data_IF_028145314344
#
_entry.id   IF_028145314344
#
_cell.length_a   1.000
_cell.length_b   1.000
_cell.length_c   1.000
_cell.angle_alpha   90.00
_cell.angle_beta   90.00
_cell.angle_gamma   90.00
#
_symmetry.space_group_name_H-M   'P 1'
#
loop_
_entity.id
_entity.type
_entity.pdbx_description
1 polymer ?
#
# COMPACT_ATOMS: atom_id res chain seq x y z
N UNK A 1 46.35 3.19 -7.86
CA UNK A 1 45.21 3.43 -6.53
C UNK A 1 44.00 3.62 -6.64
N UNK A 2 43.18 2.93 -5.87
CA UNK A 2 41.52 3.05 -6.30
C UNK A 2 41.17 3.68 -4.93
N UNK A 3 40.42 4.86 -5.33
CA UNK A 3 40.19 6.12 -3.57
C UNK A 3 38.84 5.22 -3.70
N UNK A 4 38.41 4.49 -2.50
CA UNK A 4 36.93 4.32 -2.24
C UNK A 4 36.87 6.15 -1.27
N UNK A 5 35.99 6.85 -2.27
CA UNK A 5 34.89 7.69 -1.64
C UNK A 5 34.71 7.57 -0.56
N UNK A 6 34.11 7.65 0.96
CA UNK A 6 33.67 7.22 1.93
C UNK A 6 32.22 8.07 1.81
N UNK A 7 31.53 7.26 0.99
CA UNK A 7 30.08 7.59 0.90
C UNK A 7 29.68 7.89 2.38
N UNK A 8 29.15 9.26 2.16
CA UNK A 8 28.63 10.09 3.53
C UNK A 8 27.81 9.28 4.41
N UNK A 9 28.09 8.92 5.38
CA UNK A 9 27.40 8.09 6.94
C UNK A 9 26.24 9.01 6.58
N UNK A 10 25.52 9.41 6.47
CA UNK A 10 23.88 10.06 6.86
C UNK A 10 23.32 9.12 7.69
N UNK A 11 23.53 8.77 9.05
CA UNK A 11 23.12 7.88 9.83
C UNK A 11 21.70 8.66 10.40
N UNK A 12 20.65 8.30 10.01
CA UNK A 12 19.78 9.03 10.26
C UNK A 12 19.19 8.83 12.22
N UNK A 13 19.17 10.24 12.54
CA UNK A 13 19.09 10.91 14.15
C UNK A 13 17.79 9.31 14.62
N UNK A 14 18.61 8.45 15.02
CA UNK A 14 18.00 7.42 15.98
C UNK A 14 17.62 8.39 17.80
N UNK A 15 16.28 8.45 17.90
CA UNK A 15 16.27 9.40 19.23
C UNK A 15 16.02 7.72 20.61
N UNK A 16 15.56 6.63 20.33
CA UNK A 16 15.15 5.87 21.38
C UNK A 16 15.21 4.67 20.42
N UNK A 17 15.38 3.50 21.27
CA UNK A 17 15.49 1.72 20.71
C UNK A 17 14.87 1.40 19.32
N UNK A 18 14.61 2.27 18.61
CA UNK A 18 14.75 1.86 17.26
C UNK A 18 13.57 3.26 16.48
N UNK A 19 13.18 3.58 16.90
CA UNK A 19 12.32 4.99 16.52
C UNK A 19 13.13 6.05 15.65
N UNK A 20 13.14 6.68 14.58
CA UNK A 20 13.70 7.43 13.73
C UNK A 20 12.48 8.94 14.74
N UNK A 21 12.87 9.86 14.50
CA UNK A 21 12.37 11.03 14.35
C UNK A 21 11.09 11.09 13.65
N UNK A 22 10.95 10.88 12.48
CA UNK A 22 9.96 10.63 11.16
C UNK A 22 9.04 9.54 12.32
N UNK A 23 9.42 8.48 12.86
CA UNK A 23 8.63 7.57 13.26
C UNK A 23 7.76 8.24 14.51
N UNK A 24 8.52 9.07 15.51
CA UNK A 24 7.78 9.72 16.56
C UNK A 24 6.97 10.48 16.31
N UNK A 25 7.30 11.41 14.66
CA UNK A 25 6.10 12.44 14.75
C UNK A 25 4.78 11.77 13.84
N UNK A 26 4.71 10.01 13.80
CA UNK A 26 3.56 10.09 12.75
C UNK A 26 2.57 9.43 14.04
N UNK A 27 3.14 8.50 14.68
CA UNK A 27 2.54 8.43 16.49
C UNK A 27 2.18 9.70 17.04
N UNK A 28 2.68 10.80 17.06
CA UNK A 28 2.46 11.95 17.78
C UNK A 28 1.44 12.78 16.91
N UNK A 29 1.11 12.80 15.99
CA UNK A 29 0.55 13.61 14.60
C UNK A 29 -1.11 12.77 14.87
N UNK A 30 -0.33 11.44 14.78
CA UNK A 30 -1.57 10.71 14.25
C UNK A 30 -2.43 10.28 15.51
N UNK A 31 -1.78 10.49 16.90
CA UNK A 31 -2.59 10.04 18.29
C UNK A 31 -2.96 11.53 18.47
N UNK A 32 -2.65 12.49 18.28
CA UNK A 32 -3.75 14.12 18.24
C UNK A 32 -5.19 13.99 17.42
N UNK A 33 -4.71 13.91 16.29
CA UNK A 33 -5.69 13.95 15.43
C UNK A 33 -6.69 12.80 15.83
N UNK A 34 -6.16 10.96 15.80
CA UNK A 34 -7.23 10.30 16.35
C UNK A 34 -8.49 10.82 17.75
N UNK A 35 -7.33 11.38 18.60
CA UNK A 35 -7.81 11.99 20.21
C UNK A 35 -9.02 12.65 20.05
N UNK A 36 -8.46 14.39 18.91
CA UNK A 36 -8.99 15.52 19.07
C UNK A 36 -10.16 15.28 17.74
N UNK A 37 -9.65 14.62 16.56
CA UNK A 37 -10.28 15.41 14.92
C UNK A 37 -10.89 13.96 14.93
N UNK A 38 -10.72 12.82 15.06
CA UNK A 38 -11.46 11.58 14.39
C UNK A 38 -12.60 11.13 15.24
N UNK A 39 -12.07 11.62 16.63
CA UNK A 39 -13.09 10.87 17.33
C UNK A 39 -14.37 11.83 17.59
N UNK A 40 -14.55 13.26 17.02
CA UNK A 40 -15.85 13.73 16.40
C UNK A 40 -16.82 13.06 15.85
N UNK A 41 -16.12 12.89 14.63
CA UNK A 41 -16.86 11.64 13.92
C UNK A 41 -17.47 10.16 14.59
N UNK A 42 -17.08 9.72 15.41
CA UNK A 42 -17.14 8.14 15.78
C UNK A 42 -19.10 8.38 16.83
N UNK A 43 -19.41 7.87 16.73
CA UNK A 43 -21.01 7.28 17.41
C UNK A 43 -20.18 6.77 18.78
N UNK A 44 -20.47 7.39 19.74
CA UNK A 44 -20.13 6.62 21.02
C UNK A 44 -19.62 4.84 20.96
N UNK A 45 -21.10 4.24 20.69
CA UNK A 45 -20.59 2.79 20.18
C UNK A 45 -19.56 2.27 19.68
N UNK A 46 -19.13 2.74 18.66
CA UNK A 46 -18.22 2.50 17.75
C UNK A 46 -16.63 3.08 18.87
N UNK A 47 -16.64 4.08 19.91
CA UNK A 47 -15.79 4.60 19.99
C UNK A 47 -13.73 3.83 20.36
N UNK A 48 -14.58 2.32 21.00
CA UNK A 48 -13.72 1.48 21.57
C UNK A 48 -12.90 0.93 19.93
N UNK A 49 -13.77 0.35 19.30
CA UNK A 49 -13.23 0.06 18.00
C UNK A 49 -12.83 0.97 17.24
N UNK A 50 -12.65 2.15 17.11
CA UNK A 50 -12.42 2.93 16.83
C UNK A 50 -10.92 3.21 17.10
N UNK A 51 -10.34 3.38 18.43
CA UNK A 51 -9.14 3.57 18.85
C UNK A 51 -7.97 2.11 19.30
N UNK A 52 -9.15 1.04 19.07
CA UNK A 52 -8.02 0.42 18.85
C UNK A 52 -7.82 -0.11 17.58
N UNK A 53 -8.58 -0.18 16.31
CA UNK A 53 -8.16 -0.15 15.11
C UNK A 53 -7.36 1.43 15.15
N UNK A 54 -7.70 1.98 15.31
CA UNK A 54 -6.38 3.72 15.46
C UNK A 54 -5.16 3.40 15.82
N UNK A 55 -4.98 3.34 16.85
CA UNK A 55 -3.68 3.11 17.31
C UNK A 55 -3.34 1.97 16.53
N UNK A 56 -3.91 0.49 16.60
CA UNK A 56 -2.88 -0.40 15.92
C UNK A 56 -2.37 -0.15 14.64
N UNK A 57 -3.05 0.79 13.66
CA UNK A 57 -2.51 1.40 12.32
C UNK A 57 -1.70 1.84 12.59
N UNK A 58 -1.67 3.14 13.53
CA UNK A 58 -0.22 3.97 14.42
C UNK A 58 0.98 2.97 14.01
N UNK A 59 0.45 2.09 15.05
CA UNK A 59 1.88 1.36 15.24
C UNK A 59 2.19 0.61 13.97
N UNK A 60 1.26 -0.33 13.37
CA UNK A 60 1.68 -0.77 12.13
C UNK A 60 2.34 -0.29 10.97
N UNK A 61 2.14 1.34 10.96
CA UNK A 61 2.35 2.71 10.04
C UNK A 61 4.30 2.72 10.58
N UNK A 62 4.70 2.20 11.65
CA UNK A 62 5.69 2.16 12.31
C UNK A 62 6.96 1.25 12.35
N UNK A 63 6.20 -0.06 12.52
CA UNK A 63 6.57 -1.65 12.58
C UNK A 63 7.47 -1.30 11.04
N UNK A 64 8.79 -2.42 11.34
CA UNK A 64 9.60 -2.52 9.44
C UNK A 64 8.60 -3.45 8.64
N UNK A 65 8.45 -3.16 7.40
CA UNK A 65 7.43 -3.69 6.65
C UNK A 65 8.22 -5.25 6.14
N UNK A 66 7.31 -6.03 6.55
CA UNK A 66 7.85 -7.80 5.65
C UNK A 66 8.01 -7.66 4.20
N UNK A 67 7.30 -7.21 3.49
CA UNK A 67 7.51 -7.12 2.51
C UNK A 67 8.73 -5.83 1.26
N UNK A 68 8.76 -5.16 2.36
CA UNK A 68 10.02 -4.16 1.59
C UNK A 68 10.64 -4.20 2.94
N UNK A 69 12.11 -4.44 2.85
CA UNK A 69 12.81 -4.90 3.61
C UNK A 69 13.87 -3.31 3.86
N UNK A 70 14.37 -3.19 5.07
CA UNK A 70 14.24 -1.84 5.26
C UNK A 70 13.74 -0.55 5.10
N UNK A 71 12.60 -0.51 4.79
CA UNK A 71 11.73 0.39 5.05
C UNK A 71 10.60 0.11 6.18
N UNK A 72 9.65 1.00 6.44
CA UNK A 72 8.61 1.19 7.63
C UNK A 72 7.30 0.95 6.73
N UNK A 73 6.71 0.59 7.49
CA UNK A 73 5.03 0.15 6.22
C UNK A 73 4.15 1.39 5.76
N UNK A 74 4.17 2.81 6.73
CA UNK A 74 3.80 4.04 6.31
C UNK A 74 4.92 4.73 4.54
N UNK A 75 5.61 3.85 4.26
CA UNK A 75 6.59 3.92 2.72
C UNK A 75 5.67 3.43 1.97
N UNK A 76 5.45 2.48 2.12
CA UNK A 76 3.53 1.63 1.49
C UNK A 76 2.67 2.63 1.16
N UNK A 77 2.42 3.00 2.20
CA UNK A 77 0.95 3.98 2.36
C UNK A 77 1.29 5.19 1.55
N UNK A 78 2.61 5.30 1.63
CA UNK A 78 2.96 7.36 0.93
C UNK A 78 3.15 6.68 -1.21
N UNK A 79 3.76 5.18 -1.37
CA UNK A 79 3.76 4.68 -2.58
C UNK A 79 2.78 4.46 -3.04
N UNK A 80 0.84 4.34 -2.62
CA UNK A 80 0.32 4.00 -3.01
C UNK A 80 -0.37 5.52 -3.36
N UNK A 81 -0.47 6.68 -2.32
CA UNK A 81 -1.19 7.73 -2.77
C UNK A 81 0.44 8.24 -3.67
N UNK A 82 1.55 8.27 -3.90
CA UNK A 82 1.97 8.67 -5.37
C UNK A 82 2.18 7.99 -6.31
N UNK A 83 1.22 7.04 -5.74
CA UNK A 83 1.20 6.03 -7.09
C UNK A 83 0.69 7.18 -8.39
N UNK A 84 1.28 7.09 -9.83
CA UNK A 84 0.63 7.52 -11.00
C UNK A 84 0.12 6.53 -11.70
N UNK A 85 -1.43 6.44 -12.19
CA UNK A 85 -1.98 5.33 -12.48
C UNK A 85 -1.84 5.21 -14.00
N UNK A 86 -1.46 6.44 -14.68
CA UNK A 86 -0.78 6.78 -15.90
C UNK A 86 0.11 6.02 -16.49
N UNK A 87 1.19 5.87 -15.91
CA UNK A 87 2.58 5.49 -15.44
C UNK A 87 3.01 3.80 -15.29
N UNK A 88 2.07 3.63 -14.36
CA UNK A 88 2.50 2.25 -13.44
C UNK A 88 0.79 1.68 -14.11
N UNK A 89 1.04 0.27 -14.46
CA UNK A 89 0.27 -0.60 -15.71
C UNK A 89 0.82 -1.77 -15.01
N UNK A 90 -0.38 -2.70 -14.23
CA UNK A 90 -0.25 -3.93 -13.61
C UNK A 90 0.03 -4.69 -14.81
N UNK A 91 1.51 -5.37 -14.58
CA UNK A 91 1.96 -6.18 -15.53
C UNK A 91 1.44 -7.95 -15.00
N UNK A 92 -0.08 -8.02 -16.25
CA UNK A 92 -0.15 -9.59 -16.12
C UNK A 92 0.05 -10.51 -16.91
N UNK A 93 0.82 -11.15 -15.83
CA UNK A 93 1.78 -12.54 -16.38
C UNK A 93 1.72 -13.60 -16.98
N UNK A 94 0.22 -13.17 -16.91
CA UNK A 94 -0.62 -14.11 -17.96
C UNK A 94 -1.15 -13.60 -19.02
N UNK A 95 -0.69 -12.35 -19.56
CA UNK A 95 -1.34 -11.76 -20.71
C UNK A 95 -1.56 -12.94 -21.70
N UNK A 96 -0.64 -13.32 -22.34
CA UNK A 96 -0.96 -14.39 -23.50
C UNK A 96 -1.60 -15.43 -23.05
N UNK A 97 -1.91 -15.83 -22.02
CA UNK A 97 -2.76 -16.99 -21.79
C UNK A 97 -4.19 -16.48 -21.58
N UNK A 98 -4.44 -15.07 -21.22
CA UNK A 98 -5.30 -14.39 -21.11
C UNK A 98 -6.23 -13.63 -22.46
N UNK A 99 -5.45 -13.04 -23.45
CA UNK A 99 -5.72 -12.48 -24.51
C UNK A 99 -6.14 -14.18 -25.14
N UNK A 100 -5.43 -15.53 -25.44
CA UNK A 100 -5.87 -16.20 -25.81
C UNK A 100 -7.36 -16.96 -25.73
N UNK A 101 -7.18 -16.94 -24.75
CA UNK A 101 -8.90 -17.46 -23.54
C UNK A 101 -10.07 -16.72 -23.92
N UNK A 102 -10.03 -15.25 -23.79
CA UNK A 102 -10.97 -14.65 -24.21
C UNK A 102 -11.21 -14.67 -25.78
N UNK A 103 -10.67 -14.66 -26.66
CA UNK A 103 -10.29 -14.51 -27.90
C UNK A 103 -11.17 -15.97 -28.47
N UNK A 104 -10.78 -17.02 -27.39
CA UNK A 104 -11.48 -18.44 -28.15
C UNK A 104 -13.16 -18.34 -27.76
N UNK A 105 -12.84 -17.74 -26.15
CA UNK A 105 -14.69 -17.23 -25.90
C UNK A 105 -15.12 -17.07 -26.93
N UNK A 106 -15.14 -15.60 -26.82
CA UNK A 106 -15.60 -14.59 -28.18
C UNK A 106 -16.18 -15.37 -29.66
N UNK A 107 -15.21 -16.28 -30.02
CA UNK A 107 -14.99 -17.30 -30.98
C UNK A 107 -16.31 -18.27 -31.04
N UNK A 108 -16.46 -18.86 -29.96
CA UNK A 108 -17.58 -19.43 -29.48
C UNK A 108 -18.33 -19.67 -29.18
N UNK A 109 -18.58 -17.79 -28.22
CA UNK A 109 -20.36 -17.27 -28.33
C UNK A 109 -21.03 -16.45 -30.13
N UNK A 110 -19.87 -16.00 -30.80
CA UNK A 110 -20.28 -16.09 -32.36
C UNK A 110 -21.04 -17.31 -32.82
N UNK A 111 -20.12 -18.48 -32.93
CA UNK A 111 -20.23 -19.78 -33.60
C UNK A 111 -22.00 -20.40 -32.73
N UNK A 112 -22.07 -20.14 -31.73
CA UNK A 112 -23.18 -20.22 -31.07
C UNK A 112 -24.25 -19.60 -31.97
N UNK A 113 -24.09 -18.18 -31.50
CA UNK A 113 -25.23 -17.36 -32.22
C UNK A 113 -25.76 -17.50 -34.07
N UNK A 114 -24.18 -17.83 -34.77
CA UNK A 114 -24.68 -18.61 -36.17
C UNK A 114 -25.72 -19.79 -36.09
N UNK A 115 -25.22 -20.67 -35.23
CA UNK A 115 -25.82 -21.90 -35.18
C UNK A 115 -27.43 -21.53 -34.54
N UNK A 116 -27.58 -20.39 -33.97
CA UNK A 116 -29.53 -20.46 -33.06
C UNK A 116 -30.01 -19.53 -35.00
N UNK A 117 -29.19 -18.78 -35.77
CA UNK A 117 -29.97 -18.16 -36.51
C UNK A 117 -30.35 -19.26 -37.66
N UNK A 118 -29.49 -20.10 -37.97
CA UNK A 118 -29.89 -21.33 -38.74
C UNK A 118 -30.87 -22.24 -38.63
N UNK A 119 -31.50 -22.57 -37.20
CA UNK A 119 -32.57 -23.35 -36.51
C UNK A 119 -33.37 -22.41 -36.85
#
# INVERSE_FOLDING_TARGET
MSYEIPKEIKSPIKLIFSLYAKDLSIIGVGTLFLLNVGSEFVHNWFAIPYYIVGFGALLFMVMSSSTNPGKRNYVALYFLIKRNKTTYHPIDANAIENETKYSNENKEEKRNEYRAKIK
#
